data_IF_903931038503
#
_entry.id   IF_903931038503
#
_cell.length_a   1.000
_cell.length_b   1.000
_cell.length_c   1.000
_cell.angle_alpha   90.00
_cell.angle_beta   90.00
_cell.angle_gamma   90.00
#
_symmetry.space_group_name_H-M   'P 1'
#
loop_
_entity.id
_entity.type
_entity.pdbx_description
1 polymer ?
#
# COMPACT_ATOMS: atom_id res chain seq x y z
N UNK A 1 -8.46 -16.95 -1.11
CA UNK A 1 -8.39 -17.31 -2.11
C UNK A 1 -7.01 -16.66 -2.23
N UNK A 2 -6.21 -16.90 -3.05
CA UNK A 2 -4.84 -15.82 -2.66
C UNK A 2 -5.35 -14.62 -4.18
N UNK A 3 -4.38 -13.40 -3.24
CA UNK A 3 -4.95 -12.78 -4.01
C UNK A 3 -3.24 -12.06 -4.59
N UNK A 4 -3.15 -11.55 -5.72
CA UNK A 4 -1.67 -11.39 -6.28
C UNK A 4 -1.57 -9.87 -5.71
N UNK A 5 -0.77 -9.29 -5.02
CA UNK A 5 -0.30 -8.29 -4.45
C UNK A 5 1.13 -7.26 -4.88
N UNK A 6 1.36 -6.58 -5.63
CA UNK A 6 2.18 -6.12 -5.96
C UNK A 6 3.04 -5.02 -5.62
N UNK A 7 4.28 -5.03 -5.19
CA UNK A 7 5.12 -3.75 -4.27
C UNK A 7 6.12 -3.47 -5.38
N UNK A 8 6.48 -2.35 -5.21
CA UNK A 8 6.89 -1.21 -6.54
C UNK A 8 8.19 -0.78 -6.13
N UNK A 9 9.00 -0.25 -6.49
CA UNK A 9 10.46 0.92 -6.14
C UNK A 9 10.92 0.42 -4.72
N UNK A 10 11.04 1.12 -3.45
CA UNK A 10 11.88 0.58 -2.26
C UNK A 10 11.50 -0.11 -2.01
N UNK A 11 9.73 -0.82 -2.22
CA UNK A 11 9.18 -1.93 -1.42
C UNK A 11 9.70 -3.12 -2.12
N UNK A 12 9.87 -3.47 -3.37
CA UNK A 12 9.77 -4.03 -3.75
C UNK A 12 11.26 -4.92 -3.85
N UNK A 13 12.33 -3.91 -3.71
CA UNK A 13 13.71 -4.11 -3.29
C UNK A 13 14.05 -4.59 -2.49
N UNK A 14 13.21 -4.34 -1.01
CA UNK A 14 13.45 -4.85 0.02
C UNK A 14 12.67 -5.81 0.56
N UNK A 15 11.15 -5.83 -0.04
CA UNK A 15 10.42 -6.77 0.53
C UNK A 15 10.03 -8.28 -0.88
N UNK A 16 10.29 -8.15 -1.87
CA UNK A 16 9.89 -8.79 -2.98
C UNK A 16 8.82 -7.78 -3.46
N UNK A 17 9.06 -8.10 -5.32
CA UNK A 17 7.76 -7.26 -5.81
C UNK A 17 6.50 -8.08 -6.08
N UNK A 18 6.24 -9.88 -5.66
CA UNK A 18 5.29 -10.19 -6.18
C UNK A 18 4.55 -11.10 -4.97
N UNK A 19 3.51 -10.81 -4.36
CA UNK A 19 3.22 -11.38 -3.18
C UNK A 19 1.66 -12.39 -3.66
N UNK A 20 1.43 -12.98 -3.33
CA UNK A 20 0.12 -14.60 -3.15
C UNK A 20 -0.62 -14.43 -1.72
N UNK A 21 -1.31 -13.64 -1.50
CA UNK A 21 -1.29 -13.92 -0.27
C UNK A 21 -3.24 -13.72 0.07
N UNK A 22 -3.19 -14.51 1.18
CA UNK A 22 -5.34 -15.07 1.16
C UNK A 22 -5.40 -13.76 2.12
N UNK A 23 -5.86 -12.72 1.56
CA UNK A 23 -6.12 -11.09 2.08
C UNK A 23 -7.57 -11.25 1.34
N UNK A 24 -8.46 -9.92 1.50
CA UNK A 24 -9.42 -9.80 1.19
C UNK A 24 -10.14 -8.49 0.88
N UNK A 25 -8.86 -7.29 1.05
CA UNK A 25 -8.60 -5.61 1.24
C UNK A 25 -7.19 -5.46 1.22
N UNK A 26 -7.01 -4.18 0.97
CA UNK A 26 -5.64 -3.25 0.94
C UNK A 26 -4.91 -3.28 2.36
N UNK A 27 -6.21 -3.07 2.99
CA UNK A 27 -5.76 -3.12 4.80
C UNK A 27 -4.99 -4.31 5.12
N UNK A 28 -5.84 -5.59 4.51
CA UNK A 28 -4.98 -6.79 5.28
C UNK A 28 -3.90 -6.94 4.39
N UNK A 29 -3.65 -6.56 3.24
CA UNK A 29 -2.10 -7.27 2.45
C UNK A 29 -1.31 -6.40 3.12
N UNK A 30 -1.51 -5.30 3.64
CA UNK A 30 -0.67 -4.47 4.65
C UNK A 30 -0.14 -5.37 6.00
N UNK A 31 -1.03 -5.99 6.33
CA UNK A 31 -0.92 -6.93 7.75
C UNK A 31 -0.45 -7.74 7.70
N UNK A 32 -0.99 -8.95 6.24
CA UNK A 32 -0.02 -9.90 5.99
C UNK A 32 1.23 -9.84 5.77
N UNK A 33 1.50 -8.63 5.09
CA UNK A 33 2.72 -8.18 4.43
C UNK A 33 3.89 -7.74 5.75
N UNK A 34 2.97 -7.13 6.99
CA UNK A 34 4.05 -7.05 7.98
C UNK A 34 4.11 -8.09 9.09
N UNK A 35 3.52 -9.07 8.86
CA UNK A 35 3.55 -10.55 9.70
C UNK A 35 4.96 -11.14 8.80
N UNK A 36 4.75 -11.20 7.40
CA UNK A 36 6.18 -11.66 7.38
C UNK A 36 7.25 -11.32 6.91
N UNK A 37 7.42 -9.49 7.59
CA UNK A 37 8.39 -9.53 6.90
C UNK A 37 8.98 -8.20 8.35
N UNK A 38 9.55 -8.68 8.87
CA UNK A 38 9.96 -8.10 10.75
C UNK A 38 10.60 -6.26 9.65
N UNK A 39 10.11 -5.60 10.59
CA UNK A 39 10.25 -4.31 10.17
C UNK A 39 9.37 -3.29 9.18
N UNK A 40 8.43 -4.24 8.71
CA UNK A 40 7.42 -3.85 7.57
C UNK A 40 6.91 -2.48 7.94
N UNK A 41 6.22 -3.04 8.87
CA UNK A 41 5.06 -1.70 9.55
C UNK A 41 6.20 -0.36 10.21
N UNK A 42 6.97 -0.49 10.41
CA UNK A 42 7.89 0.59 11.00
C UNK A 42 8.47 1.44 9.91
N UNK A 43 8.51 0.54 8.63
CA UNK A 43 9.38 1.14 7.71
C UNK A 43 8.21 2.16 7.20
N UNK A 44 7.03 1.16 6.53
CA UNK A 44 5.79 1.97 6.26
C UNK A 44 5.48 3.02 7.11
N UNK A 45 4.96 3.23 8.38
CA UNK A 45 4.86 4.61 9.48
C UNK A 45 5.50 5.48 9.08
N UNK A 46 7.30 5.22 9.23
CA UNK A 46 7.72 6.29 9.17
C UNK A 46 8.39 6.78 7.95
N UNK A 47 7.53 6.57 6.68
CA UNK A 47 7.86 6.92 5.80
C UNK A 47 7.76 8.56 5.38
N UNK A 48 7.24 8.78 5.86
CA UNK A 48 6.82 10.08 6.02
C UNK A 48 8.32 11.11 6.33
N UNK A 49 8.85 10.75 7.35
CA UNK A 49 10.12 10.86 7.38
C UNK A 49 11.03 11.35 6.62
N UNK A 50 10.78 10.38 5.64
CA UNK A 50 11.78 10.16 4.36
C UNK A 50 10.92 11.13 3.19
N UNK A 51 9.90 11.68 3.21
CA UNK A 51 9.01 11.92 2.07
C UNK A 51 8.04 11.20 1.17
N UNK A 52 7.76 10.11 1.94
CA UNK A 52 7.68 9.32 0.57
C UNK A 52 6.15 8.58 1.31
N UNK A 53 5.21 8.64 0.41
CA UNK A 53 3.66 8.07 0.70
C UNK A 53 3.54 7.29 -0.12
N UNK A 54 2.48 6.55 -0.50
CA UNK A 54 2.32 5.72 -0.97
C UNK A 54 0.88 5.83 -2.22
N UNK A 55 0.68 4.71 -3.25
CA UNK A 55 -0.51 5.07 -3.82
C UNK A 55 -0.83 3.71 -3.98
N UNK A 56 -2.47 3.38 -3.62
CA UNK A 56 -2.68 2.30 -3.78
C UNK A 56 -3.91 1.73 -4.80
N UNK A 57 -3.37 0.41 -5.71
CA UNK A 57 -4.66 0.48 -6.79
C UNK A 57 -5.09 -0.80 -6.30
N UNK A 58 -6.70 -1.04 -6.75
CA UNK A 58 -7.36 -2.09 -6.22
C UNK A 58 -7.90 -2.29 -8.10
N UNK A 59 -7.17 -3.22 -8.77
CA UNK A 59 -7.44 -3.67 -10.03
C UNK A 59 -6.87 -2.34 -10.90
N UNK A 60 -8.22 -1.78 -11.46
CA UNK A 60 -7.31 -0.35 -12.29
C UNK A 60 -7.96 1.07 -11.78
N UNK A 61 -8.26 0.84 -10.21
CA UNK A 61 -8.84 2.02 -9.50
C UNK A 61 -8.04 2.54 -8.30
N UNK A 62 -7.58 3.91 -8.55
CA UNK A 62 -6.95 4.11 -7.55
C UNK A 62 -7.64 4.03 -6.32
N UNK A 63 -7.26 3.97 -4.70
CA UNK A 63 -7.49 3.61 -3.82
C UNK A 63 -7.30 5.97 -3.16
N UNK A 64 -9.06 6.49 -2.77
CA UNK A 64 -8.87 7.86 -3.17
C UNK A 64 -9.04 8.18 -1.87
N UNK A 65 -9.94 7.39 -0.53
CA UNK A 65 -9.98 7.69 0.70
C UNK A 65 -9.55 6.66 1.65
N UNK A 66 -8.73 6.59 2.73
CA UNK A 66 -8.56 6.24 3.51
C UNK A 66 -9.46 4.30 4.17
N UNK A 67 -10.67 5.07 4.01
CA UNK A 67 -11.54 4.43 4.27
C UNK A 67 -12.20 3.06 3.41
N UNK A 68 -11.08 3.27 2.18
CA UNK A 68 -11.54 2.21 0.86
C UNK A 68 -10.37 0.93 1.29
N UNK A 69 -9.20 1.36 2.60
CA UNK A 69 -8.29 0.49 2.43
C UNK A 69 -9.14 -1.01 3.08
N UNK A 70 -10.27 -0.45 3.67
CA UNK A 70 -11.13 -1.67 4.53
C UNK A 70 -11.76 -2.52 3.46
N UNK A 71 -12.11 -1.77 2.61
CA UNK A 71 -13.50 -2.62 1.45
C UNK A 71 -12.71 -4.01 0.77
N UNK A 72 -13.32 -4.51 1.00
CA UNK A 72 -13.21 -5.84 -0.05
C UNK A 72 -12.59 -5.58 -1.02
N UNK A 73 -11.61 -6.16 -1.88
CA UNK A 73 -11.20 -6.24 -3.69
C UNK A 73 -11.60 -7.03 -4.11
N UNK A 74 -12.38 -8.60 -3.82
CA UNK A 74 -12.81 -9.11 -4.76
C UNK A 74 -11.77 -10.11 -5.65
N UNK A 75 -11.77 -10.17 -6.46
CA UNK A 75 -10.69 -10.92 -7.23
C UNK A 75 -9.61 -10.13 -7.63
N UNK A 76 -9.60 -8.50 -7.76
CA UNK A 76 -8.25 -7.95 -7.99
C UNK A 76 -7.25 -7.69 -7.53
N UNK A 77 -6.20 -7.59 -8.14
CA UNK A 77 -4.47 -7.12 -7.89
C UNK A 77 -4.90 -6.14 -7.03
N UNK A 78 -3.84 -6.01 -5.87
CA UNK A 78 -2.96 -4.77 -5.05
C UNK A 78 -2.00 -4.52 -5.45
N UNK A 79 -1.92 -3.26 -5.77
CA UNK A 79 -0.58 -2.64 -6.07
C UNK A 79 -0.03 -1.92 -5.00
N UNK A 80 0.88 -1.51 -4.53
CA UNK A 80 1.34 -0.56 -3.48
C UNK A 80 2.44 0.27 -4.16
N UNK A 81 2.41 1.61 -4.42
CA UNK A 81 3.88 2.59 -4.94
C UNK A 81 4.41 3.23 -4.55
N UNK A 82 5.08 3.40 -4.01
CA UNK A 82 5.60 4.37 -3.30
C UNK A 82 5.82 5.86 -4.02
N UNK A 83 5.73 6.96 -3.65
CA UNK A 83 6.02 8.40 -3.93
C UNK A 83 6.44 9.04 -3.29
N UNK A 84 6.68 10.07 -3.82
CA UNK A 84 8.06 11.02 -3.61
C UNK A 84 6.58 12.44 -3.42
N UNK A 85 6.47 12.41 -1.73
CA UNK A 85 5.60 13.89 -1.46
C UNK A 85 6.11 14.98 -1.94
N UNK A 86 5.13 15.58 -2.53
CA UNK A 86 5.22 16.97 -3.00
C UNK A 86 6.27 16.65 -4.49
N UNK A 87 6.57 15.87 -4.83
CA UNK A 87 7.04 15.83 -6.11
C UNK A 87 6.51 16.45 -7.50
N UNK A 88 5.31 15.68 -7.63
CA UNK A 88 3.75 15.88 -8.53
C UNK A 88 3.64 17.70 -8.13
N UNK A 89 3.54 18.25 -9.17
CA UNK A 89 3.11 19.61 -9.07
C UNK A 89 1.84 20.08 -10.14
N UNK A 90 1.87 18.90 -10.95
CA UNK A 90 0.76 19.37 -11.86
C UNK A 90 -0.52 18.81 -11.66
N UNK A 91 -1.45 19.24 -11.61
CA UNK A 91 -2.77 19.33 -11.22
C UNK A 91 -3.21 17.74 -12.34
N UNK A 92 -2.34 17.01 -12.06
CA UNK A 92 -2.79 15.77 -12.84
C UNK A 92 -2.38 14.27 -12.67
N UNK A 93 -1.97 14.68 -11.19
CA UNK A 93 -1.81 13.24 -10.27
C UNK A 93 -2.73 12.51 -10.02
N UNK A 94 -3.06 11.50 -10.86
CA UNK A 94 -3.91 10.63 -9.71
C UNK A 94 -3.98 9.59 -8.99
N UNK A 95 -4.88 9.42 -8.31
CA UNK A 95 -5.03 8.91 -6.75
C UNK A 95 -4.57 9.72 -5.74
N UNK A 96 -4.79 9.24 -4.50
CA UNK A 96 -4.93 9.99 -3.24
C UNK A 96 -3.47 9.27 -2.82
N UNK A 97 -1.80 10.77 -2.43
CA UNK A 97 -0.94 9.85 -1.59
C UNK A 97 -1.29 9.45 0.03
N UNK A 98 -1.34 8.23 -0.07
CA UNK A 98 -1.55 7.47 1.28
C UNK A 98 -0.03 7.60 2.32
N UNK A 99 -0.50 8.56 3.53
CA UNK A 99 0.61 8.32 4.15
C UNK A 99 0.50 6.88 5.07
N UNK A 100 1.99 6.75 5.46
CA UNK A 100 2.17 5.64 6.12
C UNK A 100 2.17 4.96 7.36
N UNK A 101 1.89 6.46 8.01
CA UNK A 101 1.74 6.61 9.40
C UNK A 101 0.26 6.74 9.79
N UNK A 102 -0.38 7.02 8.79
CA UNK A 102 -2.06 6.93 8.99
C UNK A 102 -2.50 5.22 8.13
N UNK A 103 -2.01 4.70 7.97
CA UNK A 103 -2.04 3.60 7.37
C UNK A 103 -2.85 2.38 8.15
N UNK A 104 -3.51 1.53 7.76
CA UNK A 104 -4.52 0.49 9.06
C UNK A 104 -3.39 -0.13 9.16
N UNK A 105 -3.21 0.38 11.15
CA UNK A 105 -2.61 -0.76 11.58
C UNK A 105 -3.41 -1.71 12.87
N UNK A 106 -4.64 -1.55 12.93
CA UNK A 106 -5.56 -1.91 14.03
C UNK A 106 -5.42 -2.89 14.31
N UNK A 107 -5.38 -3.17 15.58
CA UNK A 107 -5.41 -4.59 16.19
C UNK A 107 -6.99 -5.07 16.29
N UNK A 108 -7.48 -6.02 15.28
CA UNK A 108 -8.99 -6.21 15.47
C UNK A 108 -9.13 -7.61 15.99
#
# INVERSE_FOLDING_TARGET
MLKKVTLYGELAEKYGKEWSLDIDSPAEAFKALDVNNVGFRQFITSSGERGVGYKVIVGNSYVEDYSELGHPSGRQEIKIIPVVIGAGRDGKAIGMILLGALLIWQPW
#
